data_IF_087826450346
#
_entry.id   IF_087826450346
#
_cell.length_a   1.000
_cell.length_b   1.000
_cell.length_c   1.000
_cell.angle_alpha   90.00
_cell.angle_beta   90.00
_cell.angle_gamma   90.00
#
_symmetry.space_group_name_H-M   'P 1'
#
loop_
_entity.id
_entity.type
_entity.pdbx_description
1 polymer ?
#
# COMPACT_ATOMS: atom_id res chain seq x y z
N UNK A 1 0.50 -23.80 -22.51
CA UNK A 1 1.68 -23.35 -21.25
C UNK A 1 1.28 -22.05 -21.44
N UNK A 2 0.61 -21.40 -20.31
CA UNK A 2 0.06 -19.82 -20.39
C UNK A 2 1.62 -18.76 -20.21
N UNK A 3 1.81 -18.64 -20.98
CA UNK A 3 3.03 -17.69 -20.92
C UNK A 3 2.67 -16.25 -19.88
N UNK A 4 3.46 -15.39 -19.97
CA UNK A 4 3.61 -14.40 -18.75
C UNK A 4 2.50 -13.35 -19.79
N UNK A 5 2.16 -12.51 -18.52
CA UNK A 5 1.38 -11.33 -19.41
C UNK A 5 2.14 -9.92 -19.01
N UNK A 6 2.53 -9.30 -19.68
CA UNK A 6 3.18 -8.31 -19.62
C UNK A 6 2.85 -7.11 -19.83
N UNK A 7 1.88 -6.35 -19.50
CA UNK A 7 1.74 -4.38 -19.85
C UNK A 7 2.30 -3.33 -19.11
N UNK A 8 2.89 -2.82 -20.11
CA UNK A 8 3.78 -0.94 -19.47
C UNK A 8 3.06 -0.18 -20.51
N UNK A 9 3.42 1.17 -19.35
CA UNK A 9 2.78 2.17 -20.19
C UNK A 9 3.43 3.38 -19.67
N UNK A 10 3.63 4.32 -20.34
CA UNK A 10 4.09 5.61 -19.31
C UNK A 10 3.45 7.12 -19.87
N UNK A 11 3.01 7.80 -19.07
CA UNK A 11 2.22 9.19 -19.29
C UNK A 11 3.18 10.21 -19.23
N UNK A 12 3.95 10.52 -20.23
CA UNK A 12 4.76 11.97 -19.75
C UNK A 12 4.64 13.40 -19.51
N UNK A 13 3.57 13.78 -19.33
CA UNK A 13 2.93 15.13 -19.82
C UNK A 13 1.36 14.81 -19.51
N UNK A 14 0.75 15.81 -19.14
CA UNK A 14 -0.57 15.56 -18.79
C UNK A 14 -1.28 14.58 -17.70
N UNK A 15 -2.73 14.92 -17.91
CA UNK A 15 -3.62 14.23 -16.40
C UNK A 15 -3.63 12.26 -16.97
N UNK A 16 -2.43 12.33 -17.75
CA UNK A 16 -3.16 10.76 -17.98
C UNK A 16 -2.35 9.83 -16.91
N UNK A 17 -2.83 8.29 -17.17
CA UNK A 17 -2.33 6.65 -16.47
C UNK A 17 -1.12 6.82 -17.07
N UNK A 18 -0.14 6.25 -16.40
CA UNK A 18 0.89 5.14 -17.28
C UNK A 18 -0.18 3.83 -17.79
N UNK A 19 -0.75 3.35 -17.04
CA UNK A 19 -1.50 2.15 -17.46
C UNK A 19 -2.31 2.98 -16.77
N UNK A 20 -3.71 2.07 -17.12
CA UNK A 20 -5.11 2.02 -16.27
C UNK A 20 -5.61 0.42 -16.85
N UNK A 21 -5.78 0.21 -15.87
CA UNK A 21 -6.88 -1.07 -15.90
C UNK A 21 -8.36 -1.14 -15.20
N UNK A 22 -9.57 -1.38 -15.92
CA UNK A 22 -10.95 -1.19 -15.53
C UNK A 22 -11.13 -2.38 -15.84
N UNK A 23 -11.74 -3.03 -14.88
CA UNK A 23 -12.61 -4.51 -14.34
C UNK A 23 -11.46 -5.53 -15.62
N UNK A 24 -10.26 -5.26 -15.29
CA UNK A 24 -9.25 -6.51 -15.94
C UNK A 24 -9.40 -7.66 -15.92
N UNK A 25 -9.20 -8.81 -16.92
CA UNK A 25 -9.59 -10.24 -16.56
C UNK A 25 -7.92 -10.84 -17.38
N UNK A 26 -7.27 -10.93 -16.78
CA UNK A 26 -5.91 -11.69 -17.08
C UNK A 26 -5.54 -13.15 -16.05
N UNK A 27 -5.51 -14.20 -17.53
CA UNK A 27 -4.89 -15.55 -17.22
C UNK A 27 -3.81 -15.86 -17.61
N UNK A 28 -2.47 -15.98 -16.60
CA UNK A 28 -1.23 -16.86 -17.06
C UNK A 28 -1.19 -17.38 -16.27
N UNK A 29 -1.41 -18.96 -16.64
CA UNK A 29 -1.71 -20.04 -15.62
C UNK A 29 -0.67 -21.14 -15.39
N UNK A 30 0.65 -20.58 -15.54
CA UNK A 30 1.31 -21.37 -15.60
C UNK A 30 2.74 -20.05 -15.62
N UNK A 31 2.53 -19.20 -15.60
CA UNK A 31 3.50 -17.39 -15.83
C UNK A 31 2.76 -17.00 -14.82
N UNK A 32 3.57 -15.78 -14.85
CA UNK A 32 3.04 -14.04 -14.02
C UNK A 32 2.18 -13.19 -14.71
N UNK A 33 1.31 -12.10 -14.36
CA UNK A 33 0.90 -11.15 -14.60
C UNK A 33 1.69 -9.60 -14.06
N UNK A 34 2.62 -9.22 -15.18
CA UNK A 34 3.21 -7.74 -14.59
C UNK A 34 2.54 -7.08 -15.42
N UNK A 35 2.75 -5.94 -14.58
CA UNK A 35 1.53 -4.53 -15.37
C UNK A 35 2.85 -3.34 -14.52
N UNK A 36 3.45 -2.67 -15.23
CA UNK A 36 4.01 -1.63 -15.38
C UNK A 36 3.39 -0.24 -15.80
N UNK A 37 2.80 0.78 -14.41
CA UNK A 37 2.74 2.17 -15.23
C UNK A 37 3.87 2.70 -14.47
N UNK A 38 4.02 4.35 -15.55
CA UNK A 38 4.95 5.42 -15.32
C UNK A 38 4.33 6.79 -15.42
N UNK A 39 4.05 7.55 -14.96
CA UNK A 39 3.54 8.58 -14.45
C UNK A 39 4.08 10.51 -14.36
N UNK A 40 4.10 11.15 -15.21
CA UNK A 40 4.96 12.32 -14.71
C UNK A 40 4.11 13.67 -14.11
N UNK A 41 3.77 14.28 -13.57
CA UNK A 41 3.43 15.66 -13.17
C UNK A 41 1.60 16.04 -13.39
N UNK A 42 1.09 14.83 -12.75
CA UNK A 42 -0.75 14.64 -13.02
C UNK A 42 -1.15 14.16 -11.37
N UNK A 43 -2.35 14.75 -11.17
CA UNK A 43 -3.25 13.55 -9.91
C UNK A 43 -3.63 12.45 -10.26
N UNK A 44 -3.42 11.90 -10.93
CA UNK A 44 -4.21 10.75 -11.51
C UNK A 44 -3.78 9.40 -11.57
N UNK A 45 -2.69 9.21 -11.02
CA UNK A 45 -1.42 8.60 -10.48
C UNK A 45 -0.84 7.57 -12.14
N UNK A 46 0.21 7.16 -11.35
CA UNK A 46 0.81 6.44 -12.75
C UNK A 46 0.42 4.64 -12.98
N UNK A 47 0.06 4.27 -12.12
CA UNK A 47 -0.97 3.33 -12.26
C UNK A 47 -2.11 3.49 -11.74
N UNK A 48 -3.50 2.77 -12.50
CA UNK A 48 -4.91 2.95 -11.77
C UNK A 48 -5.11 1.28 -12.40
N UNK A 49 -5.69 1.09 -10.86
CA UNK A 49 -6.65 -0.38 -11.34
C UNK A 49 -7.84 0.07 -10.62
N UNK A 50 -9.14 -0.25 -11.23
CA UNK A 50 -9.86 -0.27 -10.80
C UNK A 50 -11.06 -1.58 -11.14
N UNK A 51 -10.95 -2.46 -10.31
CA UNK A 51 -11.37 -3.66 -10.25
C UNK A 51 -10.64 -4.45 -11.55
N UNK A 52 -10.65 -5.98 -11.18
CA UNK A 52 -10.31 -7.54 -12.00
C UNK A 52 -10.56 -8.60 -11.37
N UNK A 53 -10.01 -9.30 -12.30
CA UNK A 53 -9.85 -10.83 -12.01
C UNK A 53 -8.56 -11.52 -12.58
N UNK A 54 -7.67 -11.81 -12.02
CA UNK A 54 -5.88 -12.30 -11.91
C UNK A 54 -5.92 -13.55 -11.67
N UNK A 55 -5.39 -14.17 -12.63
CA UNK A 55 -4.76 -15.85 -12.01
C UNK A 55 -3.87 -16.41 -12.59
N UNK A 56 -2.56 -16.60 -11.89
CA UNK A 56 -1.13 -16.30 -12.23
C UNK A 56 -0.18 -16.90 -11.39
N UNK A 57 0.77 -17.30 -11.48
CA UNK A 57 1.51 -17.47 -9.92
C UNK A 57 1.71 -16.25 -9.48
N UNK A 58 1.82 -15.15 -9.79
CA UNK A 58 2.48 -13.92 -9.30
C UNK A 58 1.56 -13.04 -10.38
N UNK A 59 0.92 -12.02 -9.45
CA UNK A 59 0.60 -10.70 -9.97
C UNK A 59 1.11 -9.53 -9.34
N UNK A 60 1.49 -8.82 -9.97
CA UNK A 60 3.09 -7.70 -9.89
C UNK A 60 2.36 -6.55 -10.49
N UNK A 61 1.56 -5.37 -9.82
CA UNK A 61 1.11 -4.21 -10.29
C UNK A 61 1.82 -3.06 -9.71
N UNK A 62 2.92 -2.34 -10.64
CA UNK A 62 4.20 -1.46 -10.37
C UNK A 62 3.27 -0.36 -10.80
N UNK A 63 3.14 0.79 -10.10
CA UNK A 63 3.12 2.21 -10.61
C UNK A 63 3.98 3.30 -10.06
N UNK A 64 4.67 4.00 -10.68
CA UNK A 64 5.74 4.80 -10.53
C UNK A 64 5.51 6.33 -11.15
N UNK A 65 5.47 7.63 -10.23
CA UNK A 65 5.03 8.59 -10.08
C UNK A 65 7.14 8.78 -10.61
N UNK A 66 7.35 9.47 -11.86
CA UNK A 66 8.71 9.68 -11.82
C UNK A 66 8.65 11.05 -11.09
N UNK A 67 7.72 12.01 -11.19
CA UNK A 67 7.49 13.40 -10.53
C UNK A 67 6.04 13.61 -10.29
N UNK A 68 5.89 14.14 -8.91
CA UNK A 68 4.82 14.89 -8.34
C UNK A 68 3.67 14.32 -8.49
N UNK A 69 3.33 13.04 -8.44
CA UNK A 69 2.08 12.31 -9.00
C UNK A 69 1.60 11.48 -8.07
N UNK A 70 0.50 10.38 -7.96
CA UNK A 70 0.51 9.39 -7.14
C UNK A 70 0.79 8.18 -8.05
N UNK A 71 1.37 7.20 -7.32
CA UNK A 71 2.50 5.94 -7.76
C UNK A 71 1.46 5.10 -8.35
N UNK A 72 0.65 4.25 -7.46
CA UNK A 72 -0.88 3.61 -7.70
C UNK A 72 -1.92 3.82 -7.37
N UNK A 73 -2.87 4.11 -7.78
CA UNK A 73 -4.70 3.95 -7.55
C UNK A 73 -5.16 2.77 -7.62
N UNK A 74 -5.88 2.54 -6.33
CA UNK A 74 -6.57 0.86 -6.20
C UNK A 74 -8.23 1.50 -5.99
N UNK A 75 -9.17 0.93 -6.80
CA UNK A 75 -10.50 1.00 -6.28
C UNK A 75 -11.09 -0.32 -6.62
N UNK A 76 -12.47 -0.55 -6.23
CA UNK A 76 -13.31 -1.69 -6.80
C UNK A 76 -12.86 -3.01 -6.10
N UNK A 77 -13.40 -3.92 -6.97
CA UNK A 77 -12.93 -5.59 -6.86
C UNK A 77 -12.10 -5.95 -7.47
N UNK A 78 -10.89 -6.33 -6.88
CA UNK A 78 -9.59 -7.28 -6.67
C UNK A 78 -9.65 -8.66 -6.96
N UNK A 79 -9.91 -9.42 -7.58
CA UNK A 79 -9.76 -10.75 -7.42
C UNK A 79 -8.47 -11.41 -7.87
N UNK A 80 -8.00 -12.22 -7.06
CA UNK A 80 -7.04 -12.84 -7.59
C UNK A 80 -7.18 -14.53 -7.00
N UNK A 81 -7.55 -15.60 -8.27
CA UNK A 81 -7.59 -16.85 -8.48
C UNK A 81 -6.77 -17.90 -7.84
N UNK A 82 -5.17 -17.37 -8.28
CA UNK A 82 -4.68 -18.25 -7.88
C UNK A 82 -2.88 -17.48 -7.70
N UNK A 83 -2.01 -17.58 -7.10
CA UNK A 83 -1.11 -17.15 -6.34
C UNK A 83 -0.77 -15.96 -6.23
N UNK A 84 0.03 -15.18 -5.78
CA UNK A 84 0.15 -14.09 -4.66
C UNK A 84 -0.53 -12.63 -5.76
N UNK A 85 -0.25 -11.54 -5.02
CA UNK A 85 -1.00 -9.97 -5.55
C UNK A 85 0.42 -9.08 -4.57
N UNK A 86 1.05 -8.77 -5.40
CA UNK A 86 2.01 -7.59 -4.93
C UNK A 86 1.14 -6.29 -5.59
N UNK A 87 1.10 -5.20 -4.72
CA UNK A 87 1.31 -3.67 -5.79
C UNK A 87 2.21 -2.70 -4.88
N UNK A 88 2.61 -1.73 -6.15
CA UNK A 88 3.92 -1.09 -5.65
C UNK A 88 3.35 -0.02 -5.83
N UNK A 89 3.66 1.22 -5.24
CA UNK A 89 3.06 2.87 -5.38
C UNK A 89 4.64 3.75 -5.12
N UNK A 90 5.11 4.29 -6.02
CA UNK A 90 6.14 4.60 -6.16
C UNK A 90 6.22 6.07 -6.23
N UNK A 91 6.35 7.28 -5.10
CA UNK A 91 6.30 8.38 -6.32
C UNK A 91 7.99 9.35 -6.15
N UNK A 92 8.38 9.66 -6.59
CA UNK A 92 9.76 10.67 -6.59
C UNK A 92 9.14 11.86 -6.68
N UNK A 93 9.32 12.66 -5.28
CA UNK A 93 8.93 13.88 -4.56
C UNK A 93 10.10 14.60 -5.02
N UNK A 94 9.37 15.78 -5.90
CA UNK A 94 10.56 16.85 -6.09
C UNK A 94 10.28 18.21 -5.95
N UNK A 95 8.80 18.19 -5.54
CA UNK A 95 8.01 20.27 -5.06
C UNK A 95 7.48 19.37 -3.66
N UNK A 96 7.05 20.32 -3.27
CA UNK A 96 5.37 20.57 -1.79
C UNK A 96 4.36 20.03 -2.48
N UNK A 97 3.90 18.50 -1.67
CA UNK A 97 2.65 18.26 -2.30
C UNK A 97 2.14 17.10 -1.10
N UNK A 98 0.64 17.07 -0.95
CA UNK A 98 0.30 15.74 -0.48
C UNK A 98 0.32 14.23 -1.43
N UNK A 99 1.41 14.07 -1.81
CA UNK A 99 1.82 12.83 -2.98
C UNK A 99 1.41 11.85 -2.10
N UNK A 100 1.03 10.60 -2.87
CA UNK A 100 0.51 9.28 -2.38
C UNK A 100 1.35 8.21 -3.11
N UNK A 101 2.05 7.51 -2.52
CA UNK A 101 2.95 6.42 -3.36
C UNK A 101 1.46 5.39 -3.18
N UNK A 102 1.18 4.98 -2.66
CA UNK A 102 -0.17 4.03 -3.05
C UNK A 102 -1.15 4.51 -2.29
N UNK A 103 -2.45 4.62 -2.90
CA UNK A 103 -3.69 4.58 -2.22
C UNK A 103 -4.73 3.99 -2.72
N UNK A 104 -5.90 3.85 -1.74
CA UNK A 104 -6.69 3.03 -2.58
C UNK A 104 -7.74 3.31 -1.41
N UNK A 105 -9.23 3.63 -2.13
CA UNK A 105 -10.36 3.75 -1.20
C UNK A 105 -11.49 2.83 -2.16
N UNK A 106 -12.47 2.35 -1.16
CA UNK A 106 -13.46 1.71 -1.57
C UNK A 106 -13.16 0.63 -2.04
N UNK A 107 -12.08 -0.46 -1.86
CA UNK A 107 -11.52 -1.27 -2.00
C UNK A 107 -11.75 -2.80 -1.59
N UNK A 108 -11.62 -4.07 -2.23
CA UNK A 108 -12.45 -5.27 -1.69
C UNK A 108 -10.67 -5.89 -2.24
N UNK A 109 -10.26 -6.43 -2.10
CA UNK A 109 -8.96 -7.01 -2.56
C UNK A 109 -9.38 -8.80 -1.81
N UNK A 110 -9.02 -9.82 -2.52
CA UNK A 110 -9.27 -11.10 -2.22
C UNK A 110 -8.35 -12.38 -3.33
N UNK A 111 -7.44 -12.89 -2.22
CA UNK A 111 -5.81 -13.37 -2.92
C UNK A 111 -6.22 -14.80 -2.60
N UNK A 112 -7.07 -16.11 -3.18
CA UNK A 112 -7.16 -17.10 -3.06
C UNK A 112 -6.29 -17.79 -2.70
N UNK A 113 -5.69 -18.30 -1.38
CA UNK A 113 -4.46 -19.48 -0.97
C UNK A 113 -3.05 -18.87 -1.30
N UNK A 114 -3.41 -17.11 -1.74
CA UNK A 114 -1.86 -16.71 -1.55
C UNK A 114 -1.55 -15.26 -0.46
N UNK A 115 -0.47 -15.01 -0.90
CA UNK A 115 -0.04 -13.66 -0.70
C UNK A 115 -0.64 -12.49 -0.71
N UNK A 116 -0.90 -11.33 0.07
CA UNK A 116 -1.37 -9.80 -0.33
C UNK A 116 0.09 -9.08 0.11
N UNK A 117 0.11 -8.17 -0.65
CA UNK A 117 1.69 -7.59 -0.56
C UNK A 117 1.08 -5.99 -1.32
N UNK A 118 1.36 -4.71 -0.33
CA UNK A 118 0.45 -3.68 -0.58
C UNK A 118 1.78 -2.54 -0.34
N UNK A 119 2.84 -1.86 -1.25
CA UNK A 119 3.89 -1.00 -0.93
C UNK A 119 3.54 0.20 -1.58
N UNK A 120 3.54 1.19 -0.72
CA UNK A 120 3.80 2.42 -0.53
C UNK A 120 5.08 3.15 -0.43
N UNK A 121 6.01 4.31 -1.22
CA UNK A 121 7.35 4.61 -1.02
C UNK A 121 7.03 5.90 -1.96
N UNK A 122 7.56 6.83 -1.30
CA UNK A 122 7.99 8.52 -1.43
C UNK A 122 9.61 8.65 -1.21
N UNK A 123 10.02 9.21 -2.12
CA UNK A 123 11.45 9.18 -2.25
C UNK A 123 12.03 10.82 -2.42
N UNK A 124 13.04 11.14 -1.84
CA UNK A 124 13.64 12.34 -2.30
C UNK A 124 12.84 13.51 -1.22
N UNK A 125 13.35 15.00 -1.33
CA UNK A 125 13.24 15.85 -0.04
C UNK A 125 12.88 16.74 -1.04
N UNK A 126 11.45 17.31 -0.78
CA UNK A 126 10.86 18.73 -0.61
C UNK A 126 10.83 19.27 0.25
N UNK A 127 11.15 20.67 0.85
CA UNK A 127 11.21 21.17 1.55
C UNK A 127 10.04 21.84 2.26
N UNK A 128 8.99 20.89 3.84
CA UNK A 128 8.16 21.42 4.01
C UNK A 128 6.78 22.09 3.54
N UNK A 129 5.63 21.89 4.42
CA UNK A 129 4.13 22.11 3.77
C UNK A 129 3.33 21.57 3.91
N UNK A 130 3.15 20.19 2.90
CA UNK A 130 2.08 19.33 2.58
C UNK A 130 2.98 18.01 3.06
N UNK A 131 2.57 17.20 3.53
CA UNK A 131 2.87 16.06 4.23
C UNK A 131 2.15 14.82 3.00
N UNK A 132 3.63 14.36 2.30
CA UNK A 132 2.83 12.67 1.72
C UNK A 132 2.53 11.79 2.80
N UNK A 133 1.86 10.71 2.09
CA UNK A 133 1.25 9.87 2.17
C UNK A 133 2.26 8.51 1.54
N UNK A 134 3.06 7.22 2.14
CA UNK A 134 3.21 6.50 1.16
C UNK A 134 2.04 5.47 1.00
N UNK A 135 1.49 5.35 1.94
CA UNK A 135 0.40 3.85 1.83
C UNK A 135 -0.60 4.84 2.48
N UNK A 136 -1.85 4.75 1.54
CA UNK A 136 -3.14 5.12 2.35
C UNK A 136 -4.50 4.12 1.85
N UNK A 137 -5.17 3.60 3.25
CA UNK A 137 -6.21 2.97 2.99
C UNK A 137 -7.53 3.26 3.59
N UNK A 138 -8.38 3.35 2.96
CA UNK A 138 -9.94 4.18 3.08
C UNK A 138 -11.02 2.75 2.63
N UNK A 139 -11.60 2.78 3.37
CA UNK A 139 -13.46 2.01 3.95
C UNK A 139 -12.64 0.72 2.56
N UNK A 140 -11.59 -0.24 3.04
CA UNK A 140 -10.81 -1.30 1.99
C UNK A 140 -10.76 -2.22 3.46
N UNK A 141 -11.16 -3.52 2.28
CA UNK A 141 -11.07 -5.25 2.99
C UNK A 141 -10.37 -5.89 2.18
N UNK A 142 -9.51 -6.44 3.29
CA UNK A 142 -8.60 -7.05 2.14
C UNK A 142 -8.24 -8.26 2.94
N UNK A 143 -8.23 -9.86 2.11
CA UNK A 143 -8.13 -11.02 2.51
C UNK A 143 -7.53 -12.00 1.89
N UNK A 144 -6.55 -12.68 2.05
CA UNK A 144 -5.04 -13.56 1.95
C UNK A 144 -4.87 -14.41 2.69
N UNK A 145 -4.54 -15.47 2.24
CA UNK A 145 -3.34 -16.13 3.62
C UNK A 145 -2.07 -15.30 4.47
N UNK A 146 -1.24 -14.57 3.75
CA UNK A 146 -1.06 -13.85 5.09
C UNK A 146 -0.49 -12.42 3.81
N UNK A 147 -1.31 -11.06 4.31
CA UNK A 147 -1.32 -10.08 4.20
C UNK A 147 0.22 -8.78 4.55
N UNK A 148 0.69 -8.61 4.03
CA UNK A 148 1.75 -7.49 4.42
C UNK A 148 1.21 -6.04 4.21
N UNK A 149 1.39 -4.78 4.58
CA UNK A 149 1.19 -3.94 3.80
C UNK A 149 2.53 -2.56 4.32
N UNK A 150 3.22 -2.49 3.48
CA UNK A 150 4.16 -1.20 3.96
C UNK A 150 4.05 0.08 3.35
N UNK A 151 5.12 0.69 3.66
CA UNK A 151 5.02 2.64 3.64
C UNK A 151 6.39 3.18 4.14
N UNK A 152 7.01 3.70 3.25
CA UNK A 152 8.26 4.58 3.53
C UNK A 152 8.10 5.78 2.90
N UNK A 153 8.73 6.91 3.62
CA UNK A 153 8.49 8.56 3.08
C UNK A 153 10.36 8.87 3.38
N UNK A 154 11.18 8.72 2.91
CA UNK A 154 12.20 9.67 3.13
C UNK A 154 12.35 11.11 3.62
N UNK A 155 11.71 11.50 3.63
CA UNK A 155 11.85 13.54 3.65
C UNK A 155 11.09 13.80 4.56
N UNK A 156 9.79 13.06 5.13
CA UNK A 156 9.45 13.58 6.48
C UNK A 156 7.24 13.16 6.08
N UNK A 157 6.79 12.82 6.46
CA UNK A 157 4.77 12.58 5.98
C UNK A 157 4.50 11.25 6.73
N UNK A 158 3.59 11.02 6.39
CA UNK A 158 2.95 9.68 6.54
C UNK A 158 3.58 7.99 5.84
N UNK A 159 4.03 7.09 6.78
CA UNK A 159 4.12 6.22 6.17
C UNK A 159 3.19 5.21 5.96
N UNK A 160 2.31 4.72 6.61
CA UNK A 160 0.96 4.30 6.39
C UNK A 160 -0.22 4.61 7.67
N UNK A 161 -1.17 4.90 6.40
CA UNK A 161 -2.60 5.35 7.13
C UNK A 161 -3.91 4.64 7.12
N UNK A 162 -4.32 3.82 7.62
CA UNK A 162 -4.82 3.15 7.59
C UNK A 162 -6.74 3.56 8.39
N UNK A 163 -7.52 3.86 7.31
CA UNK A 163 -9.15 4.30 7.97
C UNK A 163 -10.15 2.87 7.34
N UNK A 164 -11.09 3.04 8.34
CA UNK A 164 -12.03 1.62 8.44
C UNK A 164 -11.32 0.57 7.43
N UNK A 165 -10.47 0.09 7.47
CA UNK A 165 -9.52 -0.98 7.25
C UNK A 165 -9.85 -2.42 7.94
N UNK A 166 -10.73 -3.11 7.11
CA UNK A 166 -10.59 -4.76 7.06
C UNK A 166 -9.10 -5.56 6.73
N UNK A 167 -8.67 -6.12 7.20
CA UNK A 167 -7.73 -7.10 7.06
C UNK A 167 -7.61 -8.49 7.64
N UNK A 168 -8.14 -9.02 7.00
CA UNK A 168 -8.35 -10.80 7.23
C UNK A 168 -6.80 -11.54 6.83
N UNK A 169 -5.91 -11.78 7.45
CA UNK A 169 -4.73 -12.85 6.48
C UNK A 169 -5.45 -14.36 7.68
N UNK A 170 -6.22 -15.04 6.65
CA UNK A 170 -6.91 -16.46 6.39
C UNK A 170 -6.50 -17.45 7.55
N UNK A 171 -5.09 -17.63 7.54
CA UNK A 171 -4.06 -18.47 7.87
C UNK A 171 -3.10 -18.53 8.75
N UNK A 172 -2.19 -17.35 7.56
CA UNK A 172 -0.85 -16.83 8.10
C UNK A 172 -1.22 -15.07 9.10
N UNK A 173 -0.01 -14.24 8.78
CA UNK A 173 -0.06 -13.39 9.62
C UNK A 173 -0.46 -11.90 8.89
N UNK A 174 -0.80 -10.81 9.66
CA UNK A 174 -1.18 -9.77 9.22
C UNK A 174 0.13 -8.52 9.86
N UNK A 175 0.90 -8.34 8.78
CA UNK A 175 2.03 -7.29 8.95
C UNK A 175 2.01 -6.34 8.66
N UNK A 176 2.14 -4.60 9.32
CA UNK A 176 1.67 -3.83 9.21
C UNK A 176 3.20 -2.59 9.31
N UNK A 177 4.31 -2.38 8.82
CA UNK A 177 5.44 -1.72 8.44
C UNK A 177 5.65 -0.26 7.87
N UNK A 178 5.85 0.52 8.58
CA UNK A 178 6.08 2.20 8.07
C UNK A 178 7.70 2.74 8.64
N UNK A 179 8.35 3.00 7.53
CA UNK A 179 9.10 4.09 8.24
C UNK A 179 9.32 5.61 7.59
N UNK A 180 9.43 6.29 8.59
CA UNK A 180 9.33 7.61 7.82
C UNK A 180 10.63 8.31 8.52
N UNK A 181 10.90 9.36 8.08
CA UNK A 181 12.39 10.51 8.24
C UNK A 181 12.18 11.10 9.26
N UNK A 182 10.84 11.71 9.28
CA UNK A 182 10.51 12.53 10.23
C UNK A 182 8.76 12.57 10.00
N UNK A 183 7.52 12.91 10.86
CA UNK A 183 6.21 12.18 10.94
C UNK A 183 5.31 10.72 11.70
N UNK A 184 4.65 10.87 11.18
CA UNK A 184 3.65 9.45 11.67
C UNK A 184 3.99 8.20 10.95
N UNK A 185 4.80 7.20 11.79
CA UNK A 185 4.67 5.93 11.08
C UNK A 185 3.79 5.36 10.40
N UNK A 186 3.15 4.54 11.03
CA UNK A 186 1.89 4.30 11.20
C UNK A 186 0.61 4.68 12.16
N UNK A 187 -0.66 4.68 11.37
CA UNK A 187 -1.81 5.61 12.00
C UNK A 187 -2.93 4.16 11.40
N UNK A 188 -3.11 3.66 12.88
CA UNK A 188 -4.94 2.86 12.25
C UNK A 188 -5.75 3.37 12.76
N UNK A 189 -7.02 4.07 12.14
CA UNK A 189 -8.02 4.58 12.79
C UNK A 189 -9.20 3.63 12.39
N UNK A 190 -10.15 2.91 13.31
CA UNK A 190 -11.47 2.39 12.93
C UNK A 190 -11.32 1.11 12.34
N UNK A 191 -10.14 0.17 12.25
CA UNK A 191 -9.74 -0.89 11.56
C UNK A 191 -10.22 -2.17 12.17
N UNK A 192 -10.11 -3.69 11.80
CA UNK A 192 -10.26 -4.45 12.45
C UNK A 192 -8.92 -5.31 11.72
N UNK A 193 -8.06 -6.20 12.19
CA UNK A 193 -7.70 -6.85 12.06
C UNK A 193 -7.38 -8.02 12.39
N UNK A 194 -7.77 -9.15 11.75
CA UNK A 194 -7.34 -10.72 12.16
C UNK A 194 -6.35 -11.18 10.92
N UNK A 195 -5.45 -12.09 11.98
CA UNK A 195 -4.62 -13.18 11.86
C UNK A 195 -5.07 -14.53 11.98
N UNK A 196 -5.03 -15.77 11.15
CA UNK A 196 -4.59 -16.99 11.88
C UNK A 196 -3.15 -16.94 12.67
N UNK A 197 -2.37 -16.47 12.39
CA UNK A 197 -1.21 -17.03 13.34
C UNK A 197 -0.96 -14.93 14.08
N UNK A 198 0.63 -14.55 13.76
CA UNK A 198 0.73 -13.23 14.18
C UNK A 198 0.03 -12.21 13.47
N UNK A 199 -0.12 -10.86 14.43
CA UNK A 199 -0.22 -9.37 14.17
C UNK A 199 1.01 -8.67 14.47
N UNK A 200 1.75 -8.39 13.54
CA UNK A 200 2.88 -6.88 13.83
C UNK A 200 2.39 -5.86 13.08
N UNK A 201 2.63 -5.19 13.97
CA UNK A 201 2.56 -3.58 13.67
C UNK A 201 4.04 -3.02 14.06
N UNK A 202 4.97 -2.46 13.18
CA UNK A 202 6.08 -1.95 13.28
C UNK A 202 6.10 -0.35 13.05
N UNK A 203 6.35 0.35 13.72
CA UNK A 203 6.02 1.85 13.02
C UNK A 203 7.41 2.86 13.67
N UNK A 204 8.15 3.46 12.59
CA UNK A 204 9.35 4.14 12.85
C UNK A 204 9.69 5.57 12.51
N UNK A 205 9.43 6.42 13.23
CA UNK A 205 9.94 7.77 13.17
C UNK A 205 11.15 8.06 13.35
N UNK A 206 11.96 8.27 12.22
CA UNK A 206 13.22 8.42 12.37
C UNK A 206 14.31 9.70 13.70
N UNK A 207 13.25 10.82 13.41
CA UNK A 207 13.67 11.66 13.73
C UNK A 207 12.64 12.88 13.63
N UNK A 208 12.35 14.03 14.88
CA UNK A 208 11.22 15.07 14.70
C UNK A 208 10.04 15.12 15.43
N UNK A 209 9.27 15.27 14.89
CA UNK A 209 8.32 14.89 15.65
C UNK A 209 7.01 14.21 15.41
N UNK A 210 6.26 13.32 15.91
CA UNK A 210 5.80 12.12 15.40
C UNK A 210 5.54 11.11 16.15
N UNK A 211 4.58 9.90 16.04
CA UNK A 211 4.39 8.61 16.66
C UNK A 211 5.13 7.64 15.71
N UNK A 212 5.67 6.62 16.39
CA UNK A 212 5.92 5.01 15.51
C UNK A 212 4.29 4.92 15.01
N UNK A 213 3.59 4.66 16.29
CA UNK A 213 2.37 3.68 15.86
C UNK A 213 1.12 4.50 16.67
N UNK A 214 0.08 4.43 15.92
CA UNK A 214 -0.79 5.39 16.37
C UNK A 214 -2.02 4.24 16.37
N UNK A 215 -3.25 3.80 17.05
CA UNK A 215 -3.88 3.19 17.14
C UNK A 215 -5.89 3.69 17.74
N UNK A 216 -6.24 4.41 17.05
CA UNK A 216 -7.90 4.42 17.23
C UNK A 216 -8.22 3.56 16.97
N UNK A 217 -9.87 2.98 17.97
CA UNK A 217 -10.51 2.24 17.60
C UNK A 217 -9.81 1.07 16.50
N UNK A 218 -8.82 0.74 17.05
CA UNK A 218 -8.50 -0.71 16.15
C UNK A 218 -8.68 -2.12 16.66
N UNK A 219 -9.47 -2.85 16.25
CA UNK A 219 -9.84 -4.34 16.76
C UNK A 219 -8.67 -4.89 16.23
N UNK A 220 -7.87 -5.99 17.02
CA UNK A 220 -6.61 -7.02 16.41
C UNK A 220 -7.11 -8.51 17.21
N UNK A 221 -7.28 -9.63 16.23
CA UNK A 221 -7.47 -10.83 16.52
C UNK A 221 -6.72 -11.33 16.33
N UNK A 222 -5.14 -12.31 16.66
CA UNK A 222 -4.24 -13.28 16.27
C UNK A 222 -5.24 -14.61 16.96
N UNK A 223 -5.28 -15.82 16.11
CA UNK A 223 -6.13 -16.63 16.18
C UNK A 223 -5.15 -18.01 17.22
N UNK A 224 -4.34 -17.73 16.53
CA UNK A 224 -3.00 -18.95 17.00
C UNK A 224 -1.56 -18.35 17.35
N UNK A 225 -1.47 -16.94 17.65
CA UNK A 225 -0.21 -15.96 17.08
C UNK A 225 -0.09 -15.18 18.03
N UNK A 226 1.06 -14.01 18.13
CA UNK A 226 0.83 -13.14 18.93
C UNK A 226 0.55 -11.74 18.10
N UNK A 227 0.21 -10.95 18.92
CA UNK A 227 0.36 -9.48 18.90
C UNK A 227 1.50 -8.75 19.03
N UNK A 228 1.86 -7.98 18.40
CA UNK A 228 2.72 -7.60 18.69
C UNK A 228 2.85 -6.38 18.29
N UNK A 229 3.04 -5.11 18.44
CA UNK A 229 3.39 -3.73 18.93
C UNK A 229 4.64 -2.71 18.97
N UNK A 230 5.37 -2.63 17.88
CA UNK A 230 6.85 -1.99 17.84
C UNK A 230 6.92 -0.52 17.94
N UNK A 231 7.19 0.40 18.06
CA UNK A 231 6.77 1.91 17.59
C UNK A 231 8.09 2.75 18.27
N UNK A 232 8.60 3.20 17.50
CA UNK A 232 9.64 3.98 17.83
C UNK A 232 9.27 5.66 17.14
N UNK A 233 9.06 6.69 18.22
CA UNK A 233 8.72 7.70 18.12
C UNK A 233 9.40 9.23 18.65
N UNK A 234 9.33 10.54 18.19
CA UNK A 234 9.78 11.27 18.64
C UNK A 234 9.43 12.63 19.54
N UNK A 235 8.07 12.58 19.78
CA UNK A 235 7.03 12.88 20.09
C UNK A 235 7.06 12.97 21.36
N UNK A 236 7.12 14.11 22.01
CA UNK A 236 7.56 14.01 23.67
C UNK A 236 6.20 14.07 24.76
N UNK A 237 4.98 14.74 23.56
CA UNK A 237 3.22 14.43 24.08
C UNK A 237 2.69 13.33 23.93
N UNK A 238 3.17 12.52 22.91
CA UNK A 238 1.83 11.32 22.59
C UNK A 238 3.07 10.09 22.79
N UNK A 239 3.70 10.32 22.89
CA UNK A 239 5.02 8.77 22.94
C UNK A 239 5.19 8.06 21.88
N UNK A 240 5.88 6.87 22.25
CA UNK A 240 6.17 6.60 20.56
C UNK A 240 5.02 5.25 19.86
N UNK A 241 4.10 5.10 20.92
CA UNK A 241 3.04 4.65 21.22
C UNK A 241 1.72 4.73 21.26
#
# INVERSE_FOLDING_TARGET
AGKDISLTGTAKTGSGYGVSLTNGNMTASSGNISVNGTGYDSGSGALQVNGGNFSALNTVLEGTAGRNNVGANLTGNINVTQGNLAVTGTVKRTNDGAYQGLTASNLNISVTGGTLSLAGCITNAAASGSKPVALTLTNANLSATDVSLSGTVESGGTGLSLTNTTINATTGNATLNATVANGNALAVSGGNISAGKDISLTGTAKAGSGYGVSLTNGNMTASSGNISVNGTGYDSGSGAL
#
